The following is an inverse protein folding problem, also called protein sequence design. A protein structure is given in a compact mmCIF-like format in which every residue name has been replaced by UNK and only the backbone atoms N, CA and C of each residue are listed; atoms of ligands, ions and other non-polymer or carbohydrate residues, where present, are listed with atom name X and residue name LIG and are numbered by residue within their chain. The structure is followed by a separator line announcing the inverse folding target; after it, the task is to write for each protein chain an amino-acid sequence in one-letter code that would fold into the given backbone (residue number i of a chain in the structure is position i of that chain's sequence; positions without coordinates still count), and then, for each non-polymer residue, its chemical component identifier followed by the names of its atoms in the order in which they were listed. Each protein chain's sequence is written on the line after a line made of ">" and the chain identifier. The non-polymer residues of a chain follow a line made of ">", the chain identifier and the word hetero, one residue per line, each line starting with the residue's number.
data_IF_982173961317
#
_entry.id   IF_982173961317
#
_cell.length_a   1.000
_cell.length_b   1.000
_cell.length_c   1.000
_cell.angle_alpha   90.00
_cell.angle_beta   90.00
_cell.angle_gamma   90.00
#
_symmetry.space_group_name_H-M   'P 1'
#
loop_
_entity.id
_entity.type
_entity.pdbx_description
1 polymer ?
#
# COMPACT_ATOMS: atom_id res chain seq x y z
N UNK A 1 -15.00 6.80 -33.21
CA UNK A 1 -15.59 5.79 -32.50
C UNK A 1 -14.38 4.43 -33.24
N UNK A 2 -14.10 4.35 -34.36
CA UNK A 2 -13.16 3.57 -34.74
C UNK A 2 -11.34 3.40 -34.57
N UNK A 3 -10.99 4.53 -33.60
CA UNK A 3 -9.90 4.82 -32.72
C UNK A 3 -10.01 4.21 -31.56
N UNK A 4 -10.84 4.77 -30.69
CA UNK A 4 -11.48 4.06 -29.68
C UNK A 4 -11.18 2.53 -29.68
N UNK A 5 -12.12 1.64 -30.41
CA UNK A 5 -12.13 0.09 -30.74
C UNK A 5 -10.47 -0.23 -30.91
N UNK A 6 -9.92 0.38 -31.46
CA UNK A 6 -8.35 -0.18 -31.63
C UNK A 6 -7.30 0.29 -30.38
N UNK A 7 -7.61 1.31 -29.49
CA UNK A 7 -6.28 1.68 -28.35
C UNK A 7 -7.17 -0.03 -27.60
N UNK A 8 -8.82 -0.25 -27.17
CA UNK A 8 -8.99 -0.91 -26.49
C UNK A 8 -8.07 -2.46 -27.09
N UNK A 9 -8.62 -2.81 -28.05
CA UNK A 9 -7.94 -4.32 -28.77
C UNK A 9 -6.39 -4.29 -28.54
N UNK A 10 -5.89 -3.17 -28.94
CA UNK A 10 -4.73 -3.34 -28.44
C UNK A 10 -4.10 -2.86 -27.25
N UNK A 11 -4.52 -3.25 -26.00
CA UNK A 11 -4.21 -3.29 -24.66
C UNK A 11 -4.86 -4.59 -24.53
N UNK A 12 -5.72 -4.95 -24.90
CA UNK A 12 -6.23 -6.25 -24.51
C UNK A 12 -4.48 -7.26 -25.23
N UNK A 13 -4.55 -7.57 -26.48
CA UNK A 13 -3.60 -7.62 -27.29
C UNK A 13 -2.03 -7.84 -27.28
N UNK A 14 -1.77 -6.48 -26.98
CA UNK A 14 -0.30 -6.05 -26.30
C UNK A 14 0.77 -6.96 -26.05
N UNK A 15 1.74 -6.84 -26.93
CA UNK A 15 3.00 -7.67 -26.12
C UNK A 15 3.46 -6.65 -25.41
N UNK A 16 5.15 -7.37 -24.21
CA UNK A 16 5.34 -6.70 -22.87
C UNK A 16 5.53 -5.37 -23.14
N UNK A 17 6.54 -5.04 -24.56
CA UNK A 17 7.23 -3.90 -24.29
C UNK A 17 6.17 -2.84 -24.82
N UNK A 18 5.22 -3.06 -25.28
CA UNK A 18 3.66 -2.13 -25.54
C UNK A 18 3.10 -1.66 -24.18
N UNK A 19 2.97 -3.08 -23.16
CA UNK A 19 2.45 -2.50 -22.29
C UNK A 19 3.01 -1.93 -21.54
N UNK A 20 4.22 -1.70 -21.16
CA UNK A 20 5.23 -0.70 -20.67
C UNK A 20 5.18 0.94 -21.14
N UNK A 21 4.18 1.11 -21.88
CA UNK A 21 3.76 2.32 -22.46
C UNK A 21 2.27 2.56 -21.90
N UNK A 22 1.71 1.49 -22.55
CA UNK A 22 0.08 1.38 -21.90
C UNK A 22 -0.18 1.65 -20.44
N UNK A 23 0.52 1.03 -19.74
CA UNK A 23 0.06 1.78 -18.27
C UNK A 23 0.27 3.06 -17.65
N UNK A 24 0.95 3.30 -18.15
CA UNK A 24 0.55 5.31 -18.27
C UNK A 24 0.09 5.83 -19.01
N UNK A 25 -1.01 4.99 -20.09
CA UNK A 25 -2.18 5.62 -20.62
C UNK A 25 -3.14 6.55 -19.57
N UNK A 26 -3.69 7.71 -20.30
CA UNK A 26 -4.64 8.49 -18.91
C UNK A 26 -5.55 7.73 -19.49
N UNK A 27 -6.31 6.98 -20.66
CA UNK A 27 -7.67 6.18 -20.40
C UNK A 27 -7.90 5.31 -19.31
N UNK A 28 -9.05 5.58 -18.87
CA UNK A 28 -9.01 4.55 -18.09
C UNK A 28 -9.78 2.89 -18.61
N UNK A 29 -10.08 3.52 -20.02
CA UNK A 29 -10.58 2.08 -20.34
C UNK A 29 -9.52 1.34 -20.96
N UNK A 30 -8.55 2.16 -21.36
CA UNK A 30 -7.03 1.30 -21.61
C UNK A 30 -6.54 0.52 -20.40
N UNK A 31 -6.38 1.06 -19.49
CA UNK A 31 -6.26 0.25 -18.09
C UNK A 31 -6.89 -1.14 -17.97
N UNK A 32 -8.28 -0.49 -18.06
CA UNK A 32 -9.34 -1.76 -17.72
C UNK A 32 -8.81 -2.82 -18.36
N UNK A 33 -8.60 -2.36 -19.90
CA UNK A 33 -8.63 -3.77 -20.43
C UNK A 33 -6.98 -4.45 -20.53
N UNK A 34 -6.24 -3.62 -20.28
CA UNK A 34 -4.76 -4.30 -19.49
C UNK A 34 -4.45 -5.44 -18.48
N UNK A 35 -5.48 -5.62 -17.61
CA UNK A 35 -5.76 -6.46 -16.84
C UNK A 35 -6.16 -7.75 -16.86
N UNK A 36 -6.80 -7.95 -18.53
CA UNK A 36 -7.17 -9.09 -18.93
C UNK A 36 -6.21 -9.62 -19.78
N UNK A 37 -4.92 -8.55 -20.29
CA UNK A 37 -3.59 -8.94 -21.36
C UNK A 37 -3.27 -10.30 -20.20
N UNK A 38 -2.73 -11.14 -20.98
CA UNK A 38 -1.55 -12.55 -20.49
C UNK A 38 -0.53 -12.37 -20.20
N UNK A 39 -0.24 -10.97 -21.03
CA UNK A 39 1.50 -10.84 -20.96
C UNK A 39 1.83 -9.52 -19.54
N UNK A 40 0.43 -9.17 -19.08
CA UNK A 40 0.50 -8.40 -18.16
C UNK A 40 1.86 -8.61 -16.89
N UNK A 41 2.47 -8.36 -16.78
CA UNK A 41 3.54 -9.11 -15.89
C UNK A 41 3.50 -8.30 -13.89
N UNK A 42 3.72 -8.96 -13.26
CA UNK A 42 3.45 -8.22 -11.89
C UNK A 42 3.88 -7.24 -11.27
N UNK A 43 5.30 -6.35 -12.13
CA UNK A 43 5.71 -5.57 -12.47
C UNK A 43 4.51 -4.11 -12.72
N UNK A 44 4.50 -4.36 -13.71
CA UNK A 44 3.51 -3.51 -14.21
C UNK A 44 2.30 -3.64 -13.47
N UNK A 45 1.52 -4.56 -13.03
CA UNK A 45 0.33 -4.38 -12.32
C UNK A 45 0.73 -3.67 -10.84
N UNK A 46 1.68 -3.67 -10.31
CA UNK A 46 2.13 -2.74 -9.30
C UNK A 46 1.90 -1.39 -9.58
N UNK A 47 2.72 -1.21 -10.60
CA UNK A 47 2.83 0.04 -11.19
C UNK A 47 0.78 0.43 -11.61
N UNK A 48 0.71 -0.34 -11.99
CA UNK A 48 -0.84 -0.10 -12.29
C UNK A 48 -1.89 0.12 -10.66
N UNK A 49 -1.60 -0.46 -10.01
CA UNK A 49 -1.96 -0.35 -8.40
C UNK A 49 -1.54 0.76 -7.97
N UNK A 50 -0.36 1.24 -8.06
CA UNK A 50 0.23 2.41 -7.43
C UNK A 50 -0.42 3.82 -8.01
N UNK A 51 -1.37 3.68 -9.01
CA UNK A 51 -1.72 5.48 -10.25
C UNK A 51 -2.07 6.06 -8.87
N UNK A 52 -2.09 7.31 -9.14
CA UNK A 52 -2.99 7.91 -7.92
C UNK A 52 -4.09 8.26 -8.92
N UNK A 53 -4.31 8.76 -11.03
CA UNK A 53 -5.27 8.30 -11.46
C UNK A 53 -5.58 7.03 -12.10
N UNK A 54 -6.13 6.28 -11.20
CA UNK A 54 -6.46 4.75 -11.47
C UNK A 54 -8.35 4.76 -11.34
N UNK A 55 -8.94 4.31 -11.85
CA UNK A 55 -10.58 3.88 -11.29
C UNK A 55 -10.44 2.75 -10.06
N UNK A 56 -11.40 2.78 -9.04
CA UNK A 56 -11.74 2.13 -8.28
C UNK A 56 -12.18 0.90 -8.66
N UNK A 57 -12.63 0.44 -9.48
CA UNK A 57 -13.05 -0.73 -10.52
C UNK A 57 -12.13 -1.66 -10.69
N UNK A 58 -10.75 -0.94 -11.03
CA UNK A 58 -9.67 -1.44 -12.27
C UNK A 58 -8.88 -1.93 -10.58
N UNK A 59 -8.48 -1.29 -9.55
CA UNK A 59 -8.36 -1.61 -8.52
C UNK A 59 -8.75 -2.94 -7.88
N UNK A 60 -10.17 -2.65 -7.79
CA UNK A 60 -11.02 -4.23 -7.26
C UNK A 60 -10.43 -5.56 -8.32
N UNK A 61 -10.76 -5.20 -9.81
CA UNK A 61 -10.20 -6.17 -10.68
C UNK A 61 -8.57 -6.37 -10.47
N UNK A 62 -7.91 -5.85 -10.23
CA UNK A 62 -6.39 -6.21 -10.02
C UNK A 62 -6.34 -7.19 -8.51
N UNK A 63 -7.14 -6.66 -7.11
CA UNK A 63 -7.55 -7.42 -6.29
C UNK A 63 -8.00 -8.93 -6.53
N UNK A 64 -8.88 -8.99 -6.92
CA UNK A 64 -9.79 -10.22 -7.65
C UNK A 64 -9.36 -11.09 -8.56
N UNK A 65 -8.01 -10.65 -9.41
CA UNK A 65 -7.47 -11.74 -10.14
C UNK A 65 -6.58 -12.43 -9.47
N UNK A 66 -6.83 -14.02 -9.85
CA UNK A 66 -6.05 -14.88 -9.60
C UNK A 66 -4.32 -14.90 -9.64
N UNK A 67 -4.09 -14.00 -10.45
CA UNK A 67 -2.57 -14.26 -10.81
C UNK A 67 -1.63 -13.61 -9.60
N UNK A 68 -2.41 -12.57 -9.48
CA UNK A 68 -2.32 -11.53 -8.27
C UNK A 68 -2.37 -12.32 -6.64
N UNK A 69 -3.03 -13.00 -6.22
CA UNK A 69 -3.43 -12.83 -5.10
C UNK A 69 -2.35 -13.44 -3.74
N UNK A 70 -1.41 -13.82 -4.19
CA UNK A 70 -0.57 -14.08 -3.57
C UNK A 70 0.91 -12.98 -3.18
N UNK A 71 0.47 -12.27 -4.60
CA UNK A 71 1.41 -10.82 -4.37
C UNK A 71 1.57 -10.21 -3.52
N UNK A 72 2.64 -10.12 -2.69
CA UNK A 72 3.07 -8.95 -1.58
C UNK A 72 2.96 -7.29 -2.14
N UNK A 73 3.89 -7.57 -3.22
CA UNK A 73 3.96 -6.35 -3.83
C UNK A 73 2.73 -5.77 -4.19
N UNK A 74 1.85 -6.17 -5.12
CA UNK A 74 0.35 -5.76 -5.25
C UNK A 74 -0.30 -6.05 -4.19
N UNK A 75 -0.35 -6.33 -2.69
CA UNK A 75 -1.34 -6.43 -1.66
C UNK A 75 -0.99 -4.83 -0.96
N UNK A 76 1.20 -4.55 -1.05
CA UNK A 76 1.13 -3.51 -0.65
C UNK A 76 0.82 -2.04 -1.44
N UNK A 77 1.24 -2.54 -2.76
CA UNK A 77 0.41 -1.21 -3.49
C UNK A 77 -0.96 -0.71 -3.59
N UNK A 78 -1.67 -1.50 -3.41
CA UNK A 78 -3.13 -1.23 -3.47
C UNK A 78 -3.79 -0.96 -1.99
N UNK A 79 -3.03 -1.09 -1.05
CA UNK A 79 -2.49 -0.69 0.27
C UNK A 79 -2.49 0.60 0.16
N UNK A 80 -1.64 0.92 -0.38
CA UNK A 80 -0.70 2.49 -0.54
C UNK A 80 -2.00 3.17 -0.96
N UNK A 81 -2.86 2.96 -2.16
CA UNK A 81 -3.68 3.58 -3.04
C UNK A 81 -4.84 4.44 -1.96
N UNK A 82 -4.93 5.83 -2.26
CA UNK A 82 -5.97 6.24 -1.70
C UNK A 82 -7.64 5.54 -2.21
N UNK A 83 -7.91 5.17 -3.61
CA UNK A 83 -8.91 4.79 -4.28
C UNK A 83 -9.36 3.74 -3.94
N UNK A 84 -8.11 2.42 -3.20
CA UNK A 84 -8.56 1.47 -2.93
C UNK A 84 -10.05 1.09 -2.40
N UNK A 85 -10.73 0.43 -2.40
CA UNK A 85 -12.00 0.13 -1.60
C UNK A 85 -11.54 0.15 -0.54
N UNK A 86 -12.32 0.62 0.83
CA UNK A 86 -11.40 0.35 2.35
C UNK A 86 -11.64 -1.32 2.67
N UNK A 87 -12.99 -2.06 2.42
CA UNK A 87 -12.92 -3.05 2.68
C UNK A 87 -11.55 -4.16 2.54
N UNK A 88 -11.03 -3.90 0.72
CA UNK A 88 -9.85 -4.61 0.18
C UNK A 88 -9.02 -3.94 1.17
N UNK A 89 -8.36 -2.67 1.28
CA UNK A 89 -7.24 -2.61 1.71
C UNK A 89 -7.29 -2.99 3.28
N UNK A 90 -8.31 -2.85 4.20
CA UNK A 90 -8.45 -4.06 5.59
C UNK A 90 -7.97 -5.28 5.24
N UNK A 91 -8.60 -5.50 4.71
CA UNK A 91 -8.47 -7.05 4.21
C UNK A 91 -6.97 -7.50 4.37
N UNK A 92 -6.39 -7.17 3.35
CA UNK A 92 -5.19 -7.02 3.22
C UNK A 92 -4.06 -6.42 4.34
N UNK A 93 -4.18 -5.64 5.03
CA UNK A 93 -3.37 -5.51 6.45
C UNK A 93 -2.40 -6.46 6.76
N UNK A 94 -3.68 -7.55 7.19
CA UNK A 94 -3.04 -8.65 8.04
C UNK A 94 -1.62 -9.50 7.32
N UNK A 95 -1.69 -9.37 6.08
CA UNK A 95 -0.25 -9.74 4.91
C UNK A 95 0.33 -9.30 5.09
N UNK A 96 0.49 -7.93 5.29
CA UNK A 96 1.85 -7.07 5.33
C UNK A 96 2.56 -6.90 6.37
N UNK A 97 3.79 -6.84 6.74
CA UNK A 97 5.34 -6.73 7.09
C UNK A 97 4.95 -5.27 8.18
N UNK A 98 5.74 -6.00 9.16
CA UNK A 98 5.16 -4.69 10.56
C UNK A 98 5.81 -3.26 9.92
N UNK A 99 6.78 -3.25 9.25
CA UNK A 99 7.20 -1.70 9.13
C UNK A 99 6.61 -0.92 7.65
N UNK A 100 5.96 -1.61 6.68
CA UNK A 100 5.12 -1.12 5.79
C UNK A 100 3.90 -0.67 6.65
N UNK A 101 3.35 -1.81 7.28
CA UNK A 101 2.30 -1.27 8.59
C UNK A 101 2.59 0.03 8.98
N UNK A 102 3.56 0.50 9.26
CA UNK A 102 3.74 1.46 9.76
C UNK A 102 4.16 2.86 8.78
N UNK A 103 4.49 2.59 8.14
CA UNK A 103 4.84 3.52 6.58
C UNK A 103 3.05 3.76 6.58
N UNK A 104 2.25 2.72 6.10
CA UNK A 104 0.78 3.19 6.08
C UNK A 104 0.38 4.03 7.00
N UNK A 105 0.23 4.34 8.79
CA UNK A 105 -0.08 4.68 9.44
C UNK A 105 0.58 6.22 9.63
N UNK A 106 1.73 6.94 9.15
CA UNK A 106 1.73 8.23 8.40
C UNK A 106 1.44 8.37 7.01
N UNK A 107 1.28 7.95 6.34
CA UNK A 107 0.41 8.38 5.25
C UNK A 107 -1.23 9.04 5.14
N UNK A 108 -0.81 10.12 4.92
CA UNK A 108 -2.09 11.15 5.48
C UNK A 108 -3.09 10.88 4.12
N UNK A 109 -2.35 10.55 2.98
CA UNK A 109 -3.45 10.24 1.71
C UNK A 109 -4.48 8.53 1.78
N UNK A 110 -4.06 7.92 2.55
CA UNK A 110 -4.66 7.01 3.59
C UNK A 110 -5.59 6.78 4.10
N UNK A 111 -7.24 6.59 3.92
CA UNK A 111 -8.15 6.53 4.71
C UNK A 111 -8.19 5.88 6.39
N UNK A 112 -8.51 7.22 7.46
CA UNK A 112 -8.04 7.33 8.76
C UNK A 112 -8.48 5.91 8.89
N UNK A 113 -9.33 5.50 8.96
CA UNK A 113 -10.00 3.43 9.19
C UNK A 113 -8.89 2.42 9.12
N UNK A 114 -7.95 2.96 7.75
CA UNK A 114 -7.06 2.00 7.32
C UNK A 114 -5.84 2.03 8.12
N UNK A 115 -5.69 3.07 8.73
CA UNK A 115 -4.11 3.86 9.06
C UNK A 115 -4.35 3.16 10.96
N UNK A 116 -5.95 3.75 11.31
CA UNK A 116 -6.31 2.83 12.73
C UNK A 116 -5.99 1.39 12.54
N UNK A 117 -6.41 0.89 12.22
CA UNK A 117 -6.51 -0.57 11.85
C UNK A 117 -4.76 -0.99 11.38
N UNK A 118 -4.00 0.10 10.68
CA UNK A 118 -2.44 -0.85 10.96
C UNK A 118 -1.81 -0.23 12.34
N UNK A 119 -2.23 0.64 12.77
CA UNK A 119 -1.63 0.86 14.51
C UNK A 119 -2.13 0.27 15.48
N UNK A 120 -3.60 -0.12 15.29
CA UNK A 120 -4.17 -1.45 16.02
C UNK A 120 -2.96 -2.95 15.79
N UNK A 121 -3.34 -3.06 14.98
CA UNK A 121 -2.51 -4.55 14.33
C UNK A 121 -1.10 -4.51 14.63
N UNK A 122 -0.21 -3.48 14.72
CA UNK A 122 1.17 -2.95 14.91
C UNK A 122 1.10 -2.88 17.04
N UNK A 123 0.25 -2.30 17.54
CA UNK A 123 0.32 -2.42 18.78
C UNK A 123 -0.40 -4.01 19.51
N UNK A 124 -0.35 -4.90 18.92
CA UNK A 124 -0.94 -5.99 19.59
C UNK A 124 0.39 -6.71 19.50
N UNK A 125 0.99 -6.44 18.45
CA UNK A 125 2.60 -7.15 18.49
C UNK A 125 3.88 -6.69 19.19
N UNK A 126 3.71 -5.32 19.77
CA UNK A 126 4.35 -4.60 19.83
C UNK A 126 5.57 -5.23 21.19
N UNK A 127 4.87 -5.80 22.58
CA UNK A 127 5.05 -6.17 23.43
C UNK A 127 5.78 -7.76 23.18
N UNK A 128 5.51 -8.61 22.13
CA UNK A 128 6.21 -9.48 21.84
C UNK A 128 7.38 -9.31 20.82
N UNK A 129 7.65 -8.06 20.17
CA UNK A 129 8.73 -7.51 19.47
C UNK A 129 9.88 -7.98 19.77
N UNK A 130 11.14 -8.20 19.05
CA UNK A 130 12.19 -8.09 19.21
C UNK A 130 12.70 -6.44 19.57
N UNK A 131 13.78 -6.51 20.58
CA UNK A 131 14.14 -5.14 20.76
C UNK A 131 14.56 -4.22 19.14
N UNK A 132 15.46 -4.93 18.50
CA UNK A 132 15.98 -4.60 16.92
C UNK A 132 14.92 -3.59 16.14
N UNK A 133 13.50 -4.77 16.34
CA UNK A 133 12.69 -4.33 15.78
C UNK A 133 12.12 -3.23 16.21
N UNK A 134 11.51 -2.88 17.95
CA UNK A 134 11.19 -1.72 18.26
C UNK A 134 12.11 -0.67 17.87
N UNK A 135 13.04 -0.86 18.14
CA UNK A 135 14.45 0.59 17.73
C UNK A 135 14.34 1.17 16.39
N UNK A 136 13.84 -0.36 15.14
CA UNK A 136 13.54 0.61 13.80
C UNK A 136 12.47 0.78 13.67
N UNK A 137 10.94 0.33 14.34
CA UNK A 137 9.83 0.58 14.49
C UNK A 137 9.49 2.35 14.95
N UNK A 138 10.27 2.62 16.12
CA UNK A 138 10.57 4.10 16.81
C UNK A 138 10.81 5.01 15.76
N UNK A 139 12.09 4.86 14.55
CA UNK A 139 12.31 5.75 13.89
C UNK A 139 11.14 5.89 12.50
N UNK A 140 9.76 5.30 12.53
CA UNK A 140 9.07 4.95 11.13
C UNK A 140 7.89 5.21 11.73
N UNK A 141 7.19 5.29 13.38
CA UNK A 141 5.77 4.85 13.49
C UNK A 141 5.21 6.39 13.81
N UNK A 142 3.53 6.39 13.86
CA UNK A 142 3.28 7.50 14.00
C UNK A 142 3.40 7.93 14.91
N UNK A 143 3.12 9.07 16.21
CA UNK A 143 3.02 9.24 17.63
C UNK A 143 2.39 8.15 18.29
N UNK A 144 1.10 7.75 18.16
CA UNK A 144 0.42 6.83 18.48
C UNK A 144 1.16 5.59 19.04
N UNK A 145 1.73 5.29 17.98
CA UNK A 145 2.67 3.71 18.12
C UNK A 145 3.88 4.10 18.76
N UNK A 146 4.60 5.35 18.97
CA UNK A 146 5.75 5.90 19.48
C UNK A 146 5.20 5.68 21.01
N UNK A 147 4.19 6.40 21.29
CA UNK A 147 3.46 6.62 22.83
C UNK A 147 3.72 5.24 23.47
N UNK A 148 3.00 4.03 22.52
CA UNK A 148 2.84 2.75 23.41
C UNK A 148 4.14 2.18 23.34
N UNK A 149 5.46 2.38 21.98
CA UNK A 149 6.25 1.97 22.57
C UNK A 149 7.63 2.82 23.76
N UNK A 150 6.96 3.62 24.04
CA UNK A 150 7.58 4.15 25.58
C UNK A 150 7.00 3.52 26.48
N UNK A 151 5.84 3.56 26.36
CA UNK A 151 4.97 2.61 27.75
C UNK A 151 5.40 1.25 27.96
N UNK A 152 6.34 0.55 26.93
CA UNK A 152 6.71 -0.96 27.10
C UNK A 152 8.28 -0.72 27.64
N UNK A 153 8.65 0.87 27.92
CA UNK A 153 9.78 1.11 28.83
C UNK A 153 11.28 0.78 28.57
N UNK A 154 11.49 0.11 27.64
CA UNK A 154 12.90 -0.31 27.01
C UNK A 154 13.45 1.26 26.58
N UNK A 155 15.07 1.47 27.77
CA UNK A 155 15.50 2.05 27.82
C UNK A 155 16.43 2.58 26.46
N UNK A 156 16.37 2.12 25.29
CA UNK A 156 16.79 2.13 24.15
C UNK A 156 16.21 2.70 23.08
N UNK A 157 15.05 2.04 23.10
CA UNK A 157 13.82 2.38 22.60
C UNK A 157 13.30 3.92 22.95
N UNK A 158 13.18 4.08 23.86
CA UNK A 158 12.47 5.83 24.52
C UNK A 158 13.85 6.43 24.00
N UNK A 159 15.18 6.24 24.38
CA UNK A 159 15.42 7.09 23.63
C UNK A 159 15.76 7.98 21.99
N UNK A 160 15.28 6.86 21.50
CA UNK A 160 15.12 6.75 20.23
C UNK A 160 13.67 7.63 19.63
N UNK A 161 12.47 7.37 20.50
CA UNK A 161 11.30 7.88 20.35
C UNK A 161 11.40 9.51 20.55
N UNK A 162 12.21 9.85 21.54
CA UNK A 162 12.73 11.01 22.08
C UNK A 162 12.71 12.04 21.01
N UNK A 163 13.77 11.12 20.36
CA UNK A 163 14.14 12.23 19.33
C UNK A 163 13.77 11.75 17.69
N UNK A 164 12.79 11.13 17.42
CA UNK A 164 11.84 11.29 16.28
C UNK A 164 11.03 12.24 16.56
N UNK A 165 11.09 12.91 15.55
CA UNK A 165 10.13 14.19 14.86
C UNK A 165 8.83 14.05 15.17
N UNK A 166 8.01 12.97 14.99
CA UNK A 166 6.70 12.96 15.08
C UNK A 166 6.14 13.34 16.54
N UNK A 167 7.40 12.95 17.91
CA UNK A 167 7.04 13.42 19.17
C UNK A 167 7.07 14.77 19.66
N UNK A 168 8.22 15.69 18.74
CA UNK A 168 8.77 16.69 18.43
C UNK A 168 7.66 17.70 18.28
N UNK A 169 6.71 17.33 17.89
CA UNK A 169 5.38 18.47 16.97
C UNK A 169 3.98 17.78 18.30
N UNK A 170 3.97 17.21 18.80
CA UNK A 170 2.69 16.65 19.80
C UNK A 170 2.65 16.60 20.94
N UNK A 171 3.60 18.25 21.45
CA UNK A 171 3.92 18.07 22.96
C UNK A 171 4.03 20.14 23.38
N UNK A 172 3.41 20.66 21.78
CA UNK A 172 3.16 22.06 21.86
C UNK A 172 1.71 21.90 22.37
#
# INVERSE_FOLDING_TARGET
>A
MKDFEKEINLAYTANKEELKLLVYDPSQRVLANLIYNSNLTEDLAVILAGRRNISTEILESLYLDKRWKESYRIALALCKNQKTPQAISLSLLKSLRIFDLADLTRNQQIPVNVRMRAEFIINEKILSMPLGIKMTLAKRASSNILMRLLEDGMKDVIAICLDSYCMTEGII
#
